data_IF_133904108355
#
_entry.id   IF_133904108355
#
_cell.length_a   1.000
_cell.length_b   1.000
_cell.length_c   1.000
_cell.angle_alpha   90.00
_cell.angle_beta   90.00
_cell.angle_gamma   90.00
#
_symmetry.space_group_name_H-M   'P 1'
#
loop_
_entity.id
_entity.type
_entity.pdbx_description
1 polymer ?
#
# COMPACT_ATOMS: atom_id res chain seq x y z
N UNK A 1 -28.48 -1.41 2.68
CA UNK A 1 -27.20 -1.42 3.93
C UNK A 1 -26.80 -0.33 2.76
N UNK A 2 -25.97 0.33 3.54
CA UNK A 2 -25.35 1.50 2.73
C UNK A 2 -24.35 0.88 2.42
N UNK A 3 -24.24 1.57 1.08
CA UNK A 3 -22.38 0.74 0.71
C UNK A 3 -21.72 1.75 1.18
N UNK A 4 -20.40 0.75 1.98
CA UNK A 4 -19.15 1.08 2.71
C UNK A 4 -18.23 0.89 1.75
N UNK A 5 -17.94 1.14 0.74
CA UNK A 5 -16.93 1.57 -0.14
C UNK A 5 -16.28 2.90 0.17
N UNK A 6 -15.36 3.02 0.34
CA UNK A 6 -14.44 4.49 0.25
C UNK A 6 -14.00 4.36 -0.79
N UNK A 7 -13.71 5.78 -1.49
CA UNK A 7 -12.92 5.62 -3.08
C UNK A 7 -12.17 7.10 -2.93
N UNK A 8 -10.14 6.72 -3.63
CA UNK A 8 -9.35 7.38 -3.14
C UNK A 8 -9.43 7.99 -5.27
N UNK A 9 -9.43 9.34 -5.46
CA UNK A 9 -9.18 9.54 -6.84
C UNK A 9 -7.62 9.19 -7.22
N UNK A 10 -6.93 9.72 -6.22
CA UNK A 10 -5.00 8.67 -6.71
C UNK A 10 -5.13 7.22 -7.18
N UNK A 11 -6.38 6.49 -6.72
CA UNK A 11 -6.25 4.99 -6.93
C UNK A 11 -6.34 4.99 -8.73
N UNK A 12 -7.39 5.91 -8.99
CA UNK A 12 -7.90 5.59 -10.55
C UNK A 12 -7.04 6.35 -11.40
N UNK A 13 -6.01 7.40 -10.90
CA UNK A 13 -4.58 7.53 -11.96
C UNK A 13 -3.46 6.73 -11.53
N UNK A 14 -3.46 5.96 -10.83
CA UNK A 14 -2.05 5.13 -10.37
C UNK A 14 -2.13 3.80 -10.94
N UNK A 15 -3.77 3.35 -10.55
CA UNK A 15 -3.98 1.32 -10.64
C UNK A 15 -3.48 0.46 -12.11
N UNK A 16 -3.55 1.76 -13.05
CA UNK A 16 -2.74 0.91 -14.42
C UNK A 16 -0.90 0.85 -14.74
N UNK A 17 -0.48 2.14 -14.24
CA UNK A 17 0.98 2.11 -13.92
C UNK A 17 1.45 0.93 -13.34
N UNK A 18 0.75 0.92 -11.90
CA UNK A 18 0.93 0.01 -10.78
C UNK A 18 0.96 -1.51 -11.42
N UNK A 19 -0.41 -1.48 -11.71
CA UNK A 19 -0.23 -2.94 -12.17
C UNK A 19 0.43 -3.25 -13.26
N UNK A 20 1.07 -2.50 -14.35
CA UNK A 20 2.41 -2.68 -15.39
C UNK A 20 3.58 -3.63 -14.33
N UNK A 21 4.09 -2.48 -13.51
CA UNK A 21 5.36 -2.82 -13.02
C UNK A 21 4.55 -4.14 -11.92
N UNK A 22 3.72 -4.53 -11.11
CA UNK A 22 3.65 -5.27 -10.55
C UNK A 22 3.70 -7.03 -11.51
N UNK A 23 3.31 -6.88 -12.72
CA UNK A 23 3.41 -8.11 -13.41
C UNK A 23 5.00 -8.52 -13.60
N UNK A 24 5.38 -7.64 -13.86
CA UNK A 24 7.03 -7.71 -14.18
C UNK A 24 8.28 -8.26 -12.84
N UNK A 25 7.42 -8.11 -11.59
CA UNK A 25 8.58 -8.13 -10.42
C UNK A 25 7.49 -8.80 -9.71
N UNK A 26 6.17 -9.58 -9.46
CA UNK A 26 5.69 -10.63 -8.70
C UNK A 26 6.03 -11.89 -9.42
N UNK A 27 6.09 -12.67 -8.03
CA UNK A 27 6.13 -14.04 -8.35
C UNK A 27 5.22 -14.53 -9.24
N UNK A 28 5.10 -15.50 -9.89
CA UNK A 28 4.22 -16.10 -10.90
C UNK A 28 3.25 -16.83 -9.93
N UNK A 29 3.31 -16.93 -8.74
CA UNK A 29 2.57 -17.68 -7.81
C UNK A 29 2.99 -17.42 -6.40
N UNK A 30 1.93 -17.65 -4.90
CA UNK A 30 2.40 -16.87 -4.06
C UNK A 30 1.95 -16.10 -3.16
N UNK A 31 2.13 -15.51 -2.48
CA UNK A 31 1.39 -14.68 -1.33
C UNK A 31 1.68 -13.49 -1.44
N UNK A 32 0.60 -12.53 -1.81
CA UNK A 32 1.21 -10.77 -1.33
C UNK A 32 0.67 -10.37 -0.70
N UNK A 33 1.78 -9.78 0.09
CA UNK A 33 1.00 -8.52 1.13
C UNK A 33 0.79 -7.22 1.18
N UNK A 34 -0.18 -6.97 0.74
CA UNK A 34 -0.47 -5.35 0.55
C UNK A 34 -0.54 -4.45 1.95
N UNK A 35 1.09 -3.81 1.98
CA UNK A 35 0.51 -3.09 3.78
C UNK A 35 0.19 -2.15 3.08
N UNK A 36 -0.82 -1.41 4.01
CA UNK A 36 -1.94 -0.34 3.98
C UNK A 36 -2.44 -0.03 2.75
N UNK A 37 -3.57 -1.03 2.59
CA UNK A 37 -4.11 -1.36 1.46
C UNK A 37 -5.54 0.05 1.18
N UNK A 38 -5.14 1.15 2.06
CA UNK A 38 -6.21 2.28 1.94
C UNK A 38 -7.26 1.64 2.24
N UNK A 39 -7.96 1.80 1.36
CA UNK A 39 -10.02 1.76 1.04
C UNK A 39 -9.78 0.48 0.35
N UNK A 40 -9.03 -0.15 -0.51
CA UNK A 40 -9.06 -1.65 -1.22
C UNK A 40 -9.43 -1.78 -2.35
N UNK A 41 -9.17 -0.51 -2.83
CA UNK A 41 -9.32 -0.33 -4.22
C UNK A 41 -8.41 -0.36 -5.45
N UNK A 42 -6.84 -0.44 -4.79
CA UNK A 42 -5.91 -1.15 -5.64
C UNK A 42 -5.93 -2.80 -5.21
N UNK A 43 -6.07 -3.65 -4.40
CA UNK A 43 -6.41 -4.59 -4.04
C UNK A 43 -7.50 -5.20 -5.19
N UNK A 44 -8.68 -4.51 -5.37
CA UNK A 44 -10.25 -4.88 -5.89
C UNK A 44 -9.74 -4.74 -7.77
N UNK A 45 -8.72 -3.82 -7.78
CA UNK A 45 -7.78 -4.08 -9.15
C UNK A 45 -7.23 -4.95 -9.74
N UNK A 46 -6.48 -5.11 -8.63
CA UNK A 46 -5.18 -5.66 -8.76
C UNK A 46 -5.57 -7.25 -8.98
N UNK A 47 -5.54 -7.47 -8.14
CA UNK A 47 -5.79 -9.00 -7.58
C UNK A 47 -6.92 -10.00 -8.70
N UNK A 48 -7.73 -9.78 -9.25
CA UNK A 48 -8.52 -10.33 -10.47
C UNK A 48 -7.55 -10.78 -11.84
N UNK A 49 -6.66 -10.17 -11.72
CA UNK A 49 -5.57 -9.96 -12.68
C UNK A 49 -4.56 -10.37 -12.66
N UNK A 50 -4.06 -10.67 -11.55
CA UNK A 50 -2.83 -11.85 -11.11
C UNK A 50 -3.33 -13.22 -10.15
N UNK A 51 -4.58 -14.04 -11.00
CA UNK A 51 -5.13 -14.82 -10.31
C UNK A 51 -4.01 -15.86 -9.66
N UNK A 52 -3.14 -16.21 -9.94
CA UNK A 52 -2.10 -17.15 -9.58
C UNK A 52 -1.79 -16.50 -8.00
N UNK A 53 -1.82 -15.39 -7.63
CA UNK A 53 -0.89 -15.21 -6.76
C UNK A 53 -2.42 -14.94 -5.67
N UNK A 54 -2.38 -15.22 -4.33
CA UNK A 54 -3.14 -14.84 -3.39
C UNK A 54 -3.13 -13.36 -2.86
N UNK A 55 -3.75 -12.57 -2.66
CA UNK A 55 -3.84 -11.09 -1.77
C UNK A 55 -4.07 -10.90 -0.76
N UNK A 56 -3.58 -10.84 0.09
CA UNK A 56 -3.80 -10.43 1.47
C UNK A 56 -3.74 -9.15 1.69
N UNK A 57 -4.79 -8.33 2.26
CA UNK A 57 -4.58 -7.32 2.24
C UNK A 57 -4.56 -6.30 4.15
N UNK A 58 -4.32 -5.59 4.16
CA UNK A 58 -4.23 -5.33 5.23
C UNK A 58 -4.38 -3.87 5.54
N UNK A 59 -4.78 -3.43 7.01
CA UNK A 59 -4.95 -1.82 7.32
C UNK A 59 -4.97 -1.90 8.82
N UNK A 60 -4.32 -0.55 9.33
CA UNK A 60 -4.52 -0.29 10.67
C UNK A 60 -6.33 0.27 11.30
N UNK A 61 -6.78 0.83 10.37
CA UNK A 61 -8.20 1.41 10.81
C UNK A 61 -9.49 0.60 10.50
N UNK A 62 -10.18 0.41 11.28
CA UNK A 62 -11.10 -0.13 11.14
C UNK A 62 -11.90 -0.07 10.41
N UNK A 63 -12.80 1.63 10.11
CA UNK A 63 -12.84 1.97 8.89
C UNK A 63 -12.24 1.55 7.58
N UNK A 64 -11.41 1.59 7.37
CA UNK A 64 -10.33 1.72 6.13
C UNK A 64 -10.44 0.37 5.65
N UNK A 65 -10.25 -0.95 6.72
CA UNK A 65 -11.20 -2.39 6.86
C UNK A 65 -12.06 -2.56 6.29
N UNK A 66 -13.32 -2.30 6.81
CA UNK A 66 -14.76 -1.84 6.71
C UNK A 66 -14.80 -1.74 5.11
N UNK A 67 -14.25 -0.64 4.06
CA UNK A 67 -14.02 -0.39 3.00
C UNK A 67 -13.39 -1.52 2.37
N UNK A 68 -12.24 -2.02 2.39
CA UNK A 68 -11.82 -2.98 2.03
C UNK A 68 -12.47 -4.40 1.75
N UNK A 69 -13.35 -4.80 2.91
CA UNK A 69 -14.25 -5.89 3.03
C UNK A 69 -15.34 -5.62 1.26
N UNK A 70 -15.88 -4.43 1.81
CA UNK A 70 -16.94 -4.03 0.93
C UNK A 70 -15.96 -3.51 -0.57
N UNK A 71 -14.97 -3.65 -1.25
CA UNK A 71 -14.47 -3.58 -2.52
C UNK A 71 -14.20 -5.04 -2.52
N UNK A 72 -13.53 -5.92 -1.88
CA UNK A 72 -13.51 -7.06 -2.40
C UNK A 72 -14.14 -8.09 -2.16
N UNK A 73 -15.57 -8.47 -1.53
CA UNK A 73 -16.66 -8.97 -1.22
C UNK A 73 -16.86 -10.05 -2.45
N UNK A 74 -16.53 -9.79 -3.80
CA UNK A 74 -17.47 -10.67 -4.86
C UNK A 74 -15.63 -11.22 -5.26
N UNK A 75 -14.75 -11.14 -4.82
CA UNK A 75 -13.32 -11.65 -5.33
C UNK A 75 -12.66 -12.74 -4.35
N UNK A 76 -13.56 -13.16 -3.88
CA UNK A 76 -13.27 -14.53 -3.14
C UNK A 76 -11.61 -14.05 -2.03
N UNK A 77 -11.26 -13.01 -1.92
CA UNK A 77 -10.01 -12.22 -0.92
C UNK A 77 -10.22 -12.91 0.76
N UNK A 78 -9.55 -13.25 1.07
CA UNK A 78 -9.16 -13.21 2.86
C UNK A 78 -9.87 -11.86 3.14
N UNK A 79 -10.24 -11.45 4.61
CA UNK A 79 -10.62 -10.31 5.26
C UNK A 79 -9.06 -9.99 5.61
N UNK A 80 -9.18 -8.10 5.36
CA UNK A 80 -7.88 -7.46 6.07
C UNK A 80 -7.50 -7.78 7.24
N UNK A 81 -5.86 -8.07 7.35
CA UNK A 81 -5.61 -8.30 8.62
C UNK A 81 -5.47 -6.41 9.29
N UNK A 82 -5.77 -6.59 10.55
CA UNK A 82 -5.18 -5.61 11.30
C UNK A 82 -3.83 -5.38 11.53
N UNK A 83 -3.02 -4.71 10.66
CA UNK A 83 -1.82 -4.40 11.25
C UNK A 83 -1.61 -2.87 11.02
N UNK A 84 -0.74 -2.72 11.87
CA UNK A 84 0.02 -1.38 12.22
C UNK A 84 1.49 -2.04 11.87
N UNK A 85 2.56 -1.10 11.03
CA UNK A 85 3.65 -1.94 10.36
C UNK A 85 4.46 -1.84 11.62
N UNK A 86 4.38 -1.02 13.02
CA UNK A 86 4.71 -1.04 13.88
C UNK A 86 4.65 -2.03 15.49
N UNK A 87 3.97 -2.57 15.15
CA UNK A 87 3.54 -4.02 15.87
C UNK A 87 4.37 -4.99 15.34
N UNK A 88 4.69 -6.14 16.63
CA UNK A 88 6.02 -6.72 16.69
C UNK A 88 5.40 -7.47 17.18
N UNK A 89 4.97 -9.45 16.87
CA UNK A 89 5.23 -9.86 15.19
C UNK A 89 3.86 -9.33 14.47
N UNK A 90 4.17 -9.33 13.37
CA UNK A 90 2.85 -8.92 12.38
C UNK A 90 2.01 -10.46 12.64
N UNK A 91 0.52 -10.23 12.03
CA UNK A 91 -0.22 -11.09 12.01
C UNK A 91 -0.54 -12.16 10.83
N UNK A 92 1.02 -12.26 10.45
CA UNK A 92 1.32 -12.78 9.74
C UNK A 92 2.77 -13.55 9.29
N UNK A 93 2.74 -14.76 9.18
CA UNK A 93 4.01 -15.70 9.19
C UNK A 93 4.95 -15.76 7.55
N UNK A 94 4.29 -15.59 6.61
CA UNK A 94 5.08 -15.77 5.71
C UNK A 94 4.29 -14.78 4.13
N UNK A 95 5.20 -13.98 3.58
CA UNK A 95 4.87 -13.56 2.41
C UNK A 95 5.92 -13.99 0.98
N UNK A 96 5.70 -13.93 -0.30
CA UNK A 96 6.39 -14.23 -1.43
C UNK A 96 6.53 -12.85 -1.82
N UNK A 97 5.87 -11.89 -1.24
CA UNK A 97 5.90 -10.35 -2.24
C UNK A 97 5.50 -9.20 -0.86
N UNK A 98 5.71 -8.48 -0.60
CA UNK A 98 4.92 -7.14 0.15
C UNK A 98 5.25 -5.93 -1.34
N UNK A 99 3.47 -5.01 -1.09
CA UNK A 99 3.62 -4.06 -1.69
C UNK A 99 2.67 -3.22 -0.44
N UNK A 100 3.16 -1.73 -1.10
CA UNK A 100 3.11 -0.49 0.03
C UNK A 100 2.66 0.35 -1.12
N UNK A 101 1.67 0.73 -1.33
CA UNK A 101 0.93 1.85 -1.88
C UNK A 101 0.69 3.16 -1.64
N UNK A 102 1.02 4.41 -2.14
CA UNK A 102 0.66 5.29 -1.24
C UNK A 102 0.97 5.67 0.47
N UNK A 103 2.17 4.96 0.71
CA UNK A 103 2.08 5.06 2.46
C UNK A 103 3.73 5.91 2.89
N UNK A 104 4.76 5.76 1.82
CA UNK A 104 6.06 5.73 2.64
C UNK A 104 6.60 6.75 2.17
N UNK A 105 6.16 7.84 1.08
CA UNK A 105 6.47 8.71 0.54
C UNK A 105 5.54 10.00 1.67
N UNK A 106 4.81 9.83 2.48
CA UNK A 106 3.92 11.12 3.43
C UNK A 106 4.45 10.15 4.94
N UNK A 107 4.42 9.10 4.87
CA UNK A 107 4.48 9.02 6.63
C UNK A 107 5.54 9.44 7.33
N UNK A 108 5.95 9.31 8.63
CA UNK A 108 6.80 9.54 9.08
C UNK A 108 8.50 8.55 9.13
N UNK A 109 9.28 9.11 9.49
CA UNK A 109 10.52 8.01 8.85
C UNK A 109 10.65 7.08 9.46
N UNK A 110 10.11 6.59 10.78
CA UNK A 110 10.04 5.48 11.66
C UNK A 110 9.31 4.84 11.13
N UNK A 111 8.15 5.02 10.37
CA UNK A 111 6.98 4.29 9.87
C UNK A 111 7.76 2.85 8.67
N UNK A 112 8.44 3.78 7.72
CA UNK A 112 9.38 3.16 6.54
C UNK A 112 10.25 2.58 7.40
N UNK A 113 10.96 2.77 8.00
CA UNK A 113 11.69 1.90 8.81
C UNK A 113 11.25 0.60 9.50
N UNK A 114 10.34 0.98 10.00
CA UNK A 114 9.21 -0.62 10.68
C UNK A 114 9.01 -1.59 9.93
N UNK A 115 8.48 -0.62 8.35
CA UNK A 115 8.36 -1.33 7.20
C UNK A 115 8.69 -2.07 6.94
N UNK A 116 10.17 -1.78 6.86
CA UNK A 116 11.72 -2.50 6.17
C UNK A 116 11.84 -3.98 7.22
N UNK A 117 11.97 -3.10 8.47
CA UNK A 117 12.06 -4.35 8.90
C UNK A 117 11.43 -5.53 9.32
N UNK A 118 9.67 -4.92 9.44
CA UNK A 118 8.97 -6.08 9.11
C UNK A 118 8.80 -6.78 8.17
N UNK A 119 9.18 -6.63 6.55
CA UNK A 119 9.09 -7.39 5.21
C UNK A 119 10.65 -8.18 5.12
N UNK A 120 11.75 -7.33 6.20
CA UNK A 120 12.64 -8.16 6.06
C UNK A 120 12.78 -9.42 7.02
N UNK A 121 11.59 -9.40 8.06
CA UNK A 121 11.35 -10.87 8.95
C UNK A 121 10.10 -11.68 7.79
N UNK A 122 9.54 -11.34 6.72
CA UNK A 122 8.40 -11.84 6.12
C UNK A 122 8.99 -12.58 4.74
N UNK A 123 9.53 -12.03 4.16
CA UNK A 123 10.38 -12.01 3.20
C UNK A 123 11.07 -13.34 2.64
N UNK A 124 11.10 -14.36 1.50
CA UNK A 124 12.18 -15.06 1.45
C UNK A 124 13.30 -13.96 0.91
N UNK A 125 14.53 -14.87 0.60
CA UNK A 125 15.64 -13.71 0.05
C UNK A 125 15.10 -13.82 -1.29
N UNK A 126 15.03 -12.64 -1.96
CA UNK A 126 15.09 -12.50 -3.30
C UNK A 126 13.51 -11.82 -3.43
N UNK A 127 12.49 -12.08 -2.31
CA UNK A 127 11.71 -11.50 -2.56
C UNK A 127 11.20 -10.10 -2.54
N UNK A 128 10.70 -9.95 -3.65
CA UNK A 128 9.93 -8.28 -3.66
C UNK A 128 9.31 -7.43 -2.69
N UNK A 129 10.12 -5.99 -2.23
CA UNK A 129 9.40 -5.14 -1.72
C UNK A 129 9.03 -4.08 -2.56
N UNK A 130 8.10 -3.97 -3.13
CA UNK A 130 7.24 -3.00 -3.91
C UNK A 130 6.90 -1.63 -3.06
N UNK A 131 7.47 -0.39 -3.44
CA UNK A 131 6.77 0.76 -3.02
C UNK A 131 6.22 1.64 -4.13
N UNK A 132 5.28 2.36 -3.64
CA UNK A 132 4.95 3.34 -4.53
C UNK A 132 4.40 4.33 -3.68
N UNK A 133 4.99 5.65 -4.52
CA UNK A 133 3.94 6.94 -4.12
C UNK A 133 4.72 8.16 -4.80
N UNK A 134 4.45 9.14 -4.73
CA UNK A 134 4.84 10.50 -5.43
C UNK A 134 6.38 10.93 -4.60
N UNK A 135 7.34 11.24 -4.85
CA UNK A 135 8.51 11.62 -4.25
C UNK A 135 8.60 13.14 -4.74
N UNK A 136 9.55 13.64 -4.13
CA UNK A 136 9.88 14.75 -4.58
C UNK A 136 11.45 14.44 -5.32
N UNK A 137 11.85 15.29 -6.28
CA UNK A 137 13.64 14.84 -6.51
C UNK A 137 14.41 16.06 -6.66
N UNK A 138 15.34 16.52 -5.94
CA UNK A 138 16.25 17.28 -6.15
C UNK A 138 15.67 18.65 -4.79
N UNK A 139 14.60 18.02 -3.86
CA UNK A 139 14.29 19.32 -3.29
C UNK A 139 12.74 19.47 -4.19
N UNK A 140 12.29 18.86 -5.73
CA UNK A 140 11.45 19.41 -6.02
C UNK A 140 10.29 18.59 -6.73
N UNK A 141 8.85 19.32 -6.45
CA UNK A 141 8.01 18.31 -6.36
C UNK A 141 7.61 18.35 -8.33
N UNK A 142 7.51 17.04 -8.52
CA UNK A 142 7.15 16.63 -9.71
C UNK A 142 6.14 16.70 -10.63
N UNK A 143 5.21 17.49 -9.78
CA UNK A 143 3.82 18.46 -10.62
C UNK A 143 2.90 19.00 -9.66
N UNK A 144 2.52 20.17 -9.97
CA UNK A 144 1.55 21.03 -9.25
C UNK A 144 0.74 20.35 -8.08
N UNK A 145 0.23 19.45 -8.86
CA UNK A 145 -0.70 18.71 -7.90
C UNK A 145 -0.17 17.75 -6.51
N UNK A 146 1.29 17.66 -6.68
CA UNK A 146 1.56 16.74 -5.62
C UNK A 146 2.03 17.92 -4.51
N UNK A 147 2.15 19.33 -5.18
CA UNK A 147 3.01 20.41 -4.01
C UNK A 147 1.40 20.94 -3.15
N UNK A 148 0.45 21.07 -3.79
CA UNK A 148 -1.00 21.01 -3.12
C UNK A 148 -1.60 20.20 -2.59
N UNK A 149 -0.99 18.91 -2.74
CA UNK A 149 -1.33 17.87 -1.87
C UNK A 149 -0.26 17.40 -0.89
N UNK A 150 0.93 17.58 -0.77
CA UNK A 150 2.23 17.84 0.65
C UNK A 150 1.62 19.36 1.60
N UNK A 151 1.19 20.20 1.02
CA UNK A 151 0.62 21.51 2.22
C UNK A 151 -0.57 20.84 2.89
N UNK A 152 -1.71 20.15 1.97
CA UNK A 152 -2.57 19.44 2.73
C UNK A 152 -2.46 18.66 3.88
N UNK A 153 -1.58 17.89 3.38
CA UNK A 153 -0.82 16.36 4.22
C UNK A 153 -0.28 17.94 5.55
N UNK A 154 0.64 18.63 5.29
CA UNK A 154 1.39 19.18 6.35
C UNK A 154 0.50 19.81 7.52
N UNK A 155 -0.97 20.20 7.02
CA UNK A 155 -1.84 20.72 7.59
C UNK A 155 -2.52 19.65 8.75
N UNK A 156 -2.34 18.62 8.73
CA UNK A 156 -3.37 17.78 8.78
C UNK A 156 -2.62 17.33 9.73
N UNK A 157 -1.04 16.83 9.60
CA UNK A 157 0.04 16.59 10.63
C UNK A 157 1.09 17.33 9.71
N UNK A 158 2.55 18.03 10.55
CA UNK A 158 3.16 18.55 10.29
C UNK A 158 4.63 17.56 10.23
N UNK A 159 4.11 15.96 10.98
CA UNK A 159 5.30 15.26 10.63
C UNK A 159 4.91 14.43 9.15
N UNK A 160 3.77 14.54 8.09
CA UNK A 160 3.34 13.96 7.17
C UNK A 160 4.06 15.37 5.94
N UNK A 161 4.24 14.70 5.01
CA UNK A 161 4.64 15.52 4.01
C UNK A 161 5.61 14.59 2.17
N UNK A 162 5.87 15.19 1.35
CA UNK A 162 6.13 13.99 0.42
C UNK A 162 7.52 14.30 0.79
N UNK A 163 8.14 13.11 0.95
CA UNK A 163 9.43 13.14 0.70
C UNK A 163 10.35 12.95 -0.41
N UNK A 164 11.65 13.71 0.17
CA UNK A 164 12.81 13.36 -1.04
C UNK A 164 13.22 12.21 -1.16
N UNK A 165 13.13 11.75 -2.38
CA UNK A 165 13.47 10.65 -3.41
C UNK A 165 15.15 10.27 -2.21
N UNK A 166 16.13 11.45 -2.41
CA UNK A 166 17.58 11.23 -1.59
C UNK A 166 17.04 11.21 0.04
N UNK A 167 15.83 11.29 0.78
CA UNK A 167 15.73 11.11 1.94
C UNK A 167 15.82 9.78 2.47
#
# INVERSE_FOLDING_TARGET
MTDQRQSSPATARNRDPILTVLKDILPATGLVLEVASGFGEHAAYVAPQLPALVWQTSGREPQSRQSIIAWTADLGLAPPLTLDVHDDPWPIVAADAVVCINMVHICPWATTQALLAGAAKLLPVGGPLYLYGPYRVDGQHTAPSNQVFDLALKRRNPAWGIRDLAD
#
